data_IF_294236547357
#
_entry.id   IF_294236547357
#
_cell.length_a   1.000
_cell.length_b   1.000
_cell.length_c   1.000
_cell.angle_alpha   90.00
_cell.angle_beta   90.00
_cell.angle_gamma   90.00
#
_symmetry.space_group_name_H-M   'P 1'
#
loop_
_entity.id
_entity.type
_entity.pdbx_description
1 polymer ?
#
# COMPACT_ATOMS: atom_id res chain seq x y z
N UNK A 1 5.87 5.24 -20.38
CA UNK A 1 4.71 5.90 -21.49
C UNK A 1 3.83 4.72 -21.51
N UNK A 2 4.19 3.34 -21.45
CA UNK A 2 2.82 2.30 -21.77
C UNK A 2 2.08 2.82 -20.41
N UNK A 3 2.36 2.35 -19.40
CA UNK A 3 1.19 2.38 -18.23
C UNK A 3 -0.17 3.75 -18.29
N UNK A 4 0.97 5.05 -18.83
CA UNK A 4 -0.14 6.52 -19.38
C UNK A 4 -0.70 6.01 -19.92
N UNK A 5 -0.42 5.52 -21.30
CA UNK A 5 -1.19 4.74 -22.56
C UNK A 5 -2.28 3.98 -21.98
N UNK A 6 -2.37 2.97 -20.89
CA UNK A 6 -3.44 2.21 -20.73
C UNK A 6 -4.29 3.16 -19.45
N UNK A 7 -3.40 3.50 -19.23
CA UNK A 7 -4.66 4.41 -17.83
C UNK A 7 -5.48 5.66 -18.97
N UNK A 8 -4.84 6.13 -19.99
CA UNK A 8 -6.07 6.93 -20.62
C UNK A 8 -6.58 6.22 -21.51
N UNK A 9 -6.46 5.00 -21.74
CA UNK A 9 -7.67 3.88 -22.63
C UNK A 9 -8.68 3.61 -21.65
N UNK A 10 -7.97 3.08 -20.61
CA UNK A 10 -9.29 2.68 -19.26
C UNK A 10 -10.08 3.98 -18.90
N UNK A 11 -9.35 5.16 -18.80
CA UNK A 11 -10.40 6.36 -18.83
C UNK A 11 -10.99 6.49 -19.77
N UNK A 12 -11.04 6.54 -20.79
CA UNK A 12 -11.70 6.59 -22.26
C UNK A 12 -12.74 5.62 -21.41
N UNK A 13 -12.44 4.38 -21.63
CA UNK A 13 -13.99 3.30 -21.27
C UNK A 13 -14.32 3.11 -20.35
N UNK A 14 -14.34 4.40 -19.11
CA UNK A 14 -14.50 4.40 -18.09
C UNK A 14 -15.17 5.77 -18.42
N UNK A 15 -15.64 5.94 -19.57
CA UNK A 15 -16.43 7.23 -19.59
C UNK A 15 -15.43 9.07 -18.73
N UNK A 16 -14.41 8.78 -18.56
CA UNK A 16 -13.46 10.04 -18.31
C UNK A 16 -12.81 10.51 -19.29
N UNK A 17 -12.63 12.03 -19.21
CA UNK A 17 -11.94 12.47 -19.82
C UNK A 17 -10.25 12.78 -19.78
N UNK A 18 -9.57 11.83 -20.44
CA UNK A 18 -8.42 11.79 -19.62
C UNK A 18 -7.47 13.31 -20.48
N UNK A 19 -6.76 14.06 -19.52
CA UNK A 19 -5.87 15.32 -19.71
C UNK A 19 -4.68 15.38 -18.83
N UNK A 20 -3.99 15.96 -19.38
CA UNK A 20 -2.15 16.17 -19.12
C UNK A 20 -2.27 17.69 -18.68
N UNK A 21 -1.48 18.14 -17.85
CA UNK A 21 -0.80 19.27 -17.26
C UNK A 21 -1.34 19.21 -15.54
N UNK A 22 -1.01 20.80 -15.14
CA UNK A 22 -1.33 21.01 -13.95
C UNK A 22 0.08 20.45 -12.58
N UNK A 23 0.70 20.21 -13.18
CA UNK A 23 1.71 19.24 -11.98
C UNK A 23 1.67 17.92 -11.77
N UNK A 24 0.26 17.47 -12.98
CA UNK A 24 0.10 15.97 -12.64
C UNK A 24 0.40 15.12 -13.91
N UNK A 25 0.69 13.74 -14.02
CA UNK A 25 0.99 13.29 -14.94
C UNK A 25 -0.30 12.40 -15.98
N UNK A 26 -1.44 12.56 -15.31
CA UNK A 26 -2.45 11.95 -16.05
C UNK A 26 -3.41 12.66 -15.05
N UNK A 27 -4.85 13.16 -15.72
CA UNK A 27 -6.10 13.58 -15.07
C UNK A 27 -7.06 12.79 -15.58
N UNK A 28 -7.69 12.43 -14.60
CA UNK A 28 -9.66 11.72 -15.45
C UNK A 28 -10.20 12.69 -14.89
N UNK A 29 -11.21 13.31 -16.47
CA UNK A 29 -12.28 14.89 -15.66
C UNK A 29 -13.28 14.32 -16.22
N UNK A 30 -14.31 14.70 -15.66
CA UNK A 30 -15.78 14.60 -15.89
C UNK A 30 -16.24 16.13 -15.22
N UNK A 31 -17.75 15.90 -16.32
CA UNK A 31 -18.46 17.27 -16.25
C UNK A 31 -17.51 18.79 -15.98
N UNK A 32 -16.15 18.98 -16.44
CA UNK A 32 -15.47 19.80 -16.05
C UNK A 32 -14.33 19.61 -14.63
N UNK A 33 -15.01 18.89 -14.28
CA UNK A 33 -14.07 18.71 -12.52
C UNK A 33 -13.07 17.00 -12.93
N UNK A 34 -11.85 17.95 -12.20
CA UNK A 34 -10.43 16.55 -12.27
C UNK A 34 -11.24 15.71 -10.73
N UNK A 35 -11.68 14.74 -11.70
CA UNK A 35 -11.84 13.14 -10.23
C UNK A 35 -10.91 12.22 -9.88
N UNK A 36 -10.03 11.68 -10.70
CA UNK A 36 -9.03 11.11 -10.77
C UNK A 36 -7.25 12.23 -11.09
N UNK A 37 -6.00 12.11 -9.79
CA UNK A 37 -4.88 12.85 -10.35
C UNK A 37 -3.61 11.57 -10.24
N UNK A 38 -3.45 10.93 -11.19
CA UNK A 38 -2.39 9.95 -10.84
C UNK A 38 -0.83 10.99 -11.00
N UNK A 39 -0.04 10.80 -10.22
CA UNK A 39 1.08 10.44 -10.40
C UNK A 39 2.12 9.50 -10.55
N UNK A 40 2.72 8.98 -11.73
CA UNK A 40 3.67 7.61 -11.79
C UNK A 40 5.03 8.01 -11.32
N UNK A 41 5.23 7.15 -10.25
CA UNK A 41 6.85 7.28 -10.34
C UNK A 41 7.45 5.69 -10.11
N UNK A 42 8.60 5.94 -10.68
CA UNK A 42 9.47 4.88 -10.59
C UNK A 42 10.37 5.06 -9.37
N UNK A 43 10.23 5.82 -8.36
CA UNK A 43 10.85 5.89 -6.98
C UNK A 43 9.85 5.83 -5.84
N UNK A 44 10.24 5.86 -4.69
CA UNK A 44 9.36 5.64 -3.71
C UNK A 44 10.12 7.48 -2.55
N UNK A 45 10.48 8.33 -3.74
CA UNK A 45 10.56 9.65 -3.02
C UNK A 45 9.61 10.51 -2.76
N UNK A 46 9.31 10.93 -1.38
CA UNK A 46 8.04 11.74 -1.26
C UNK A 46 8.27 13.17 -1.25
N UNK A 47 9.01 13.63 -1.15
CA UNK A 47 9.59 15.16 -1.59
C UNK A 47 8.46 15.83 -2.20
N UNK A 48 7.75 16.00 -2.65
CA UNK A 48 6.38 15.89 -3.69
C UNK A 48 5.55 15.92 -2.58
N UNK A 49 5.21 14.80 -2.29
CA UNK A 49 3.91 14.86 -1.12
C UNK A 49 3.92 16.09 -0.12
N UNK A 50 5.46 16.15 0.66
CA UNK A 50 6.21 17.09 1.89
C UNK A 50 5.91 18.86 1.52
N UNK A 51 6.32 18.79 0.01
CA UNK A 51 6.13 19.76 -0.10
C UNK A 51 5.32 20.32 -0.87
N UNK A 52 4.03 19.78 -0.62
CA UNK A 52 2.69 20.48 -0.70
C UNK A 52 2.44 20.89 -2.54
N UNK A 53 3.58 20.93 -3.22
CA UNK A 53 4.00 21.02 -4.64
C UNK A 53 2.91 20.71 -5.71
N UNK A 54 2.01 19.25 -5.53
CA UNK A 54 0.93 19.25 -6.16
C UNK A 54 -0.49 19.34 -5.93
N UNK A 55 -0.73 20.77 -6.27
CA UNK A 55 -2.49 21.28 -5.77
C UNK A 55 -3.27 20.15 -5.84
N UNK A 56 -3.95 19.53 -5.16
CA UNK A 56 -4.95 18.58 -5.17
C UNK A 56 -6.58 19.31 -5.43
N UNK A 57 -7.33 19.58 -6.77
CA UNK A 57 -8.39 20.30 -6.87
C UNK A 57 -9.78 19.48 -5.99
N UNK A 58 -10.90 20.42 -5.36
CA UNK A 58 -11.55 19.60 -4.49
C UNK A 58 -12.43 18.50 -5.19
N UNK A 59 -12.56 17.87 -4.26
CA UNK A 59 -13.36 16.57 -4.80
C UNK A 59 -12.36 15.46 -5.39
N UNK A 60 -10.83 16.11 -6.22
CA UNK A 60 -10.05 15.19 -6.94
C UNK A 60 -9.51 14.07 -6.16
N UNK A 61 -9.03 13.03 -6.55
CA UNK A 61 -8.73 11.58 -5.68
C UNK A 61 -7.20 11.64 -5.96
N UNK A 62 -6.40 11.92 -5.24
CA UNK A 62 -4.70 11.79 -5.70
C UNK A 62 -4.17 10.45 -5.74
N UNK A 63 -4.01 9.91 -6.89
CA UNK A 63 -3.20 8.24 -6.81
C UNK A 63 -1.72 8.35 -7.80
N UNK A 64 -0.85 7.48 -6.32
CA UNK A 64 0.36 7.51 -6.60
C UNK A 64 1.07 5.98 -7.22
N UNK A 65 0.88 5.97 -8.09
CA UNK A 65 0.91 4.45 -8.90
C UNK A 65 2.74 4.03 -8.54
N UNK A 66 3.29 3.06 -8.25
CA UNK A 66 4.66 2.65 -8.18
C UNK A 66 4.64 1.17 -8.53
N UNK A 67 6.12 1.19 -8.69
CA UNK A 67 6.22 -0.78 -8.70
C UNK A 67 6.47 -1.15 -7.09
N UNK A 68 5.99 -2.66 -7.54
CA UNK A 68 5.90 -2.95 -6.25
C UNK A 68 6.96 -2.76 -5.10
N UNK A 69 8.10 -3.54 -5.52
CA UNK A 69 8.94 -2.96 -4.41
C UNK A 69 9.40 -1.45 -3.76
N UNK A 70 9.09 -0.23 -5.06
CA UNK A 70 8.93 0.80 -4.51
C UNK A 70 7.67 1.31 -3.19
N UNK A 71 6.07 0.98 -3.63
CA UNK A 71 5.59 0.68 -2.77
C UNK A 71 6.15 0.08 -1.69
N UNK A 72 6.48 -0.75 -1.26
CA UNK A 72 6.80 -1.44 -0.34
C UNK A 72 7.87 -0.22 0.70
N UNK A 73 9.00 -0.04 0.03
CA UNK A 73 9.52 1.12 1.10
C UNK A 73 8.80 2.24 0.95
N UNK A 74 7.83 2.46 -0.07
CA UNK A 74 7.22 4.15 0.72
C UNK A 74 6.07 3.51 2.13
N UNK A 75 5.81 1.89 1.61
CA UNK A 75 5.07 1.96 3.05
C UNK A 75 5.30 2.11 4.43
N UNK A 76 7.16 1.47 4.13
CA UNK A 76 7.80 1.36 5.32
C UNK A 76 8.24 2.93 5.89
N UNK A 77 8.66 3.33 5.06
CA UNK A 77 8.60 5.13 5.18
C UNK A 77 7.23 5.26 6.13
N UNK A 78 6.16 5.33 5.42
CA UNK A 78 5.43 5.41 6.23
C UNK A 78 4.88 5.23 7.49
N UNK A 79 5.31 4.05 7.49
CA UNK A 79 4.84 3.10 9.16
C UNK A 79 6.26 3.83 9.94
N UNK A 80 7.39 3.97 9.50
CA UNK A 80 8.21 4.86 10.53
C UNK A 80 8.20 5.95 10.89
N UNK A 81 7.23 6.81 10.06
CA UNK A 81 7.70 8.60 10.21
C UNK A 81 5.76 8.84 10.40
N UNK A 82 5.14 8.73 11.52
CA UNK A 82 3.58 9.26 11.40
C UNK A 82 3.50 10.51 11.11
N UNK A 83 4.20 11.56 11.11
CA UNK A 83 4.25 12.59 10.51
C UNK A 83 4.14 12.77 9.22
N UNK A 84 4.79 11.91 7.95
CA UNK A 84 4.64 11.79 6.79
C UNK A 84 3.52 11.27 6.80
N UNK A 85 2.89 10.11 6.85
CA UNK A 85 2.03 9.51 7.32
C UNK A 85 0.95 9.76 7.12
N UNK A 86 0.93 11.00 8.17
CA UNK A 86 -0.82 12.28 8.31
C UNK A 86 -0.58 13.13 7.41
N UNK A 87 0.63 13.39 6.87
CA UNK A 87 0.63 14.84 5.76
C UNK A 87 0.30 13.80 4.41
N UNK A 88 0.79 12.32 4.00
CA UNK A 88 0.33 11.50 2.98
C UNK A 88 -1.48 11.50 2.82
N UNK A 89 -2.31 10.91 4.19
CA UNK A 89 -3.36 10.87 4.33
C UNK A 89 -3.95 11.99 4.41
N UNK A 90 -4.23 12.90 4.83
CA UNK A 90 -4.63 14.42 5.39
C UNK A 90 -4.68 14.89 3.98
N UNK A 91 -3.88 14.74 3.12
CA UNK A 91 -3.65 15.32 1.56
C UNK A 91 -5.10 14.17 0.87
N UNK A 92 -5.02 13.37 0.99
CA UNK A 92 -5.87 11.88 0.40
C UNK A 92 -5.39 11.26 -0.39
N UNK A 93 -3.72 10.52 -0.61
CA UNK A 93 -3.19 9.80 -1.32
C UNK A 93 -3.40 8.82 -1.22
N UNK A 94 -3.87 7.94 -2.30
CA UNK A 94 -3.70 6.61 -2.67
C UNK A 94 -2.60 6.51 -3.31
N UNK A 95 -1.89 4.87 -2.51
CA UNK A 95 -1.02 4.76 -3.23
C UNK A 95 -1.58 3.15 -3.66
N UNK A 96 -0.93 2.70 -5.04
CA UNK A 96 -1.79 1.44 -6.37
C UNK A 96 0.10 0.61 -6.68
N UNK A 97 -0.28 -0.01 -6.12
CA UNK A 97 0.82 -0.96 -7.25
C UNK A 97 0.83 -1.15 -8.50
N UNK A 98 1.56 -1.01 -8.80
CA UNK A 98 1.69 -1.04 -10.90
C UNK A 98 0.61 -2.52 -11.46
N UNK A 99 1.12 -3.64 -10.68
CA UNK A 99 0.71 -4.92 -10.98
C UNK A 99 -0.57 -4.75 -10.41
N UNK A 100 -1.32 -4.24 -9.38
CA UNK A 100 -2.56 -3.89 -9.32
C UNK A 100 -3.54 -3.51 -10.44
N UNK A 101 -2.98 -1.92 -10.96
CA UNK A 101 -3.37 -0.95 -11.95
C UNK A 101 -3.49 -1.95 -13.14
N UNK A 102 -2.49 -2.81 -13.62
CA UNK A 102 -2.53 -3.86 -14.73
C UNK A 102 -3.68 -4.57 -14.51
N UNK A 103 -3.65 -5.38 -13.59
CA UNK A 103 -4.99 -6.19 -13.54
C UNK A 103 -6.50 -5.62 -13.41
N UNK A 104 -6.47 -4.89 -12.76
CA UNK A 104 -7.69 -3.90 -12.72
C UNK A 104 -7.84 -3.71 -14.37
N UNK A 105 -7.13 -3.22 -14.62
CA UNK A 105 -6.99 -2.85 -16.14
C UNK A 105 -7.20 -4.25 -17.62
N UNK A 106 -6.91 -5.58 -17.15
CA UNK A 106 -7.18 -6.50 -17.72
C UNK A 106 -8.75 -7.44 -17.44
N UNK A 107 -9.21 -7.04 -16.17
CA UNK A 107 -10.01 -7.77 -15.92
C UNK A 107 -11.60 -6.69 -16.41
N UNK A 108 -11.10 -5.78 -16.98
CA UNK A 108 -12.01 -5.16 -17.70
C UNK A 108 -13.00 -4.42 -16.73
N UNK A 109 -12.71 -4.03 -15.72
CA UNK A 109 -13.70 -3.58 -14.23
C UNK A 109 -14.29 -2.62 -14.70
N UNK A 110 -15.48 -1.78 -14.28
CA UNK A 110 -16.35 -0.81 -14.52
C UNK A 110 -16.36 0.21 -13.76
N UNK A 111 -16.75 1.47 -14.33
CA UNK A 111 -16.33 2.56 -13.02
C UNK A 111 -16.60 2.17 -11.87
N UNK A 112 -17.73 2.01 -11.42
CA UNK A 112 -17.97 1.57 -9.54
C UNK A 112 -16.83 1.04 -9.15
N UNK A 113 -16.98 -0.21 -9.41
CA UNK A 113 -15.71 -1.55 -9.26
C UNK A 113 -14.20 -0.93 -9.33
N UNK A 114 -14.42 0.00 -10.35
CA UNK A 114 -12.20 0.65 -10.26
C UNK A 114 -12.40 1.69 -8.96
N UNK A 115 -13.44 2.17 -8.95
CA UNK A 115 -13.74 3.62 -7.62
C UNK A 115 -13.16 2.37 -6.67
N UNK A 116 -13.98 1.43 -6.10
CA UNK A 116 -13.55 0.66 -4.98
C UNK A 116 -12.39 -0.29 -4.78
N UNK A 117 -12.03 -0.63 -6.58
CA UNK A 117 -10.78 -1.91 -6.10
C UNK A 117 -9.46 -1.01 -6.37
N UNK A 118 -9.71 0.39 -6.55
CA UNK A 118 -8.32 1.35 -6.79
C UNK A 118 -8.17 1.73 -5.33
N UNK A 119 -9.17 1.86 -4.24
CA UNK A 119 -8.74 2.26 -3.17
C UNK A 119 -8.36 1.14 -1.93
N UNK A 120 -8.48 -0.25 -2.56
CA UNK A 120 -8.21 -1.74 -1.76
C UNK A 120 -6.84 -2.01 -2.27
N UNK A 121 -5.72 -1.50 -2.13
CA UNK A 121 -4.37 -2.35 -2.84
C UNK A 121 -4.06 -3.45 -1.28
N UNK A 122 -4.63 -4.56 -1.50
CA UNK A 122 -4.25 -5.58 -0.15
C UNK A 122 -2.31 -5.04 0.29
N UNK A 123 -1.64 -4.44 -0.53
CA UNK A 123 -0.32 -4.27 0.39
C UNK A 123 0.00 -3.29 1.17
N UNK A 124 -1.21 -1.90 1.21
CA UNK A 124 -0.64 -0.89 1.78
C UNK A 124 -1.95 -0.69 3.20
N UNK A 125 -2.89 -1.55 3.15
CA UNK A 125 -3.80 -1.42 4.49
C UNK A 125 -3.04 -1.59 5.88
N UNK A 126 -3.42 -0.74 7.14
CA UNK A 126 -2.55 -0.89 8.10
C UNK A 126 -2.19 -2.71 7.87
N UNK A 127 -1.21 -3.23 7.99
CA UNK A 127 -0.56 -4.69 8.62
C UNK A 127 -0.53 -3.98 10.33
N UNK A 128 -1.45 -3.98 11.00
CA UNK A 128 -1.55 -4.26 12.52
C UNK A 128 -2.68 -5.38 12.19
N UNK A 129 -2.41 -6.52 12.67
CA UNK A 129 -1.88 -7.01 13.91
C UNK A 129 -0.81 -8.25 13.35
N UNK A 130 0.66 -7.84 14.19
CA UNK A 130 1.63 -9.08 14.59
C UNK A 130 0.90 -9.79 15.59
N UNK A 131 0.51 -11.00 15.15
CA UNK A 131 0.16 -12.05 16.58
C UNK A 131 1.34 -12.01 17.47
N UNK A 132 1.26 -11.81 18.03
CA UNK A 132 2.67 -11.97 19.27
C UNK A 132 2.56 -13.53 19.07
N UNK A 133 4.01 -14.06 18.29
CA UNK A 133 4.47 -15.32 18.28
C UNK A 133 4.77 -15.36 19.80
N UNK A 134 4.27 -15.92 20.85
CA UNK A 134 4.12 -16.58 21.77
C UNK A 134 5.05 -17.89 21.99
N UNK A 135 6.10 -17.44 22.36
CA UNK A 135 7.49 -18.47 22.41
C UNK A 135 7.01 -19.35 23.43
N UNK A 136 6.86 -20.60 22.92
CA UNK A 136 6.79 -21.85 23.93
C UNK A 136 8.02 -21.94 24.11
N UNK A 137 8.22 -21.92 25.88
CA UNK A 137 9.35 -21.81 26.53
C UNK A 137 9.08 -22.97 26.68
N UNK A 138 9.13 -24.08 25.85
CA UNK A 138 9.30 -25.71 26.20
C UNK A 138 10.92 -26.01 25.66
N UNK A 139 11.95 -25.91 27.15
CA UNK A 139 12.77 -26.43 26.87
C UNK A 139 14.07 -26.97 28.19
N UNK A 140 13.72 -27.86 28.93
CA UNK A 140 14.13 -28.43 30.01
C UNK A 140 14.10 -29.43 30.44
N UNK A 141 14.89 -30.29 29.57
CA UNK A 141 15.38 -31.83 29.46
C UNK A 141 16.18 -31.84 30.00
N UNK A 142 17.02 -31.96 31.55
CA UNK A 142 18.05 -33.02 32.05
C UNK A 142 17.55 -33.32 33.62
N UNK A 143 18.22 -34.16 34.12
CA UNK A 143 18.90 -35.62 33.90
C UNK A 143 18.11 -36.82 34.54
N UNK A 144 18.04 -37.95 33.71
CA UNK A 144 18.84 -39.12 34.74
C UNK A 144 19.64 -38.75 35.82
N UNK A 145 19.16 -39.32 36.90
CA UNK A 145 20.30 -39.73 38.14
C UNK A 145 19.36 -41.18 38.64
N UNK A 146 20.60 -41.74 39.06
CA UNK A 146 20.20 -43.13 39.21
C UNK A 146 20.41 -43.58 40.53
N UNK A 147 19.88 -44.22 41.34
CA UNK A 147 19.60 -45.41 42.56
C UNK A 147 20.32 -44.44 44.32
N UNK A 148 19.91 -44.84 45.06
CA UNK A 148 20.86 -45.43 46.01
C UNK A 148 20.15 -47.27 46.57
N UNK A 149 21.07 -48.07 46.48
CA UNK A 149 20.75 -49.45 47.06
C UNK A 149 20.99 -49.11 48.71
N UNK A 150 19.99 -49.73 49.38
CA UNK A 150 20.13 -50.62 50.46
C UNK A 150 20.72 -49.79 52.04
N UNK A 151 20.01 -50.12 53.21
CA UNK A 151 20.36 -50.36 54.31
C UNK A 151 19.48 -51.03 55.30
N UNK A 152 18.45 -52.13 55.02
CA UNK A 152 19.75 -52.73 56.17
C UNK A 152 19.11 -52.74 57.60
N UNK A 153 18.18 -53.62 58.31
CA UNK A 153 17.69 -53.33 59.18
C UNK A 153 18.17 -54.14 60.79
N UNK A 154 17.66 -54.37 62.09
CA UNK A 154 18.44 -54.33 63.02
C UNK A 154 18.65 -53.17 64.09
N UNK A 155 17.86 -52.83 64.92
CA UNK A 155 17.40 -52.93 66.31
C UNK A 155 16.52 -53.00 66.86
#
# INVERSE_FOLDING_TARGET
DALRRDLEELGRRLHYRPARGRGWDLRWRERGRDVYLFHLSATAALGDILSGRLPVPRGGRPCWILPGGRAELLAEKLRRDPRLARAAWGAGWQFVKFRHLRRLIAEGVDRRTFAVMLGLDPATGPRGIQIPLMMTTDDGRQTTDDRPQTTGGTL
#
